data_IF_786722722609
#
_entry.id   IF_786722722609
#
_cell.length_a   1.000
_cell.length_b   1.000
_cell.length_c   1.000
_cell.angle_alpha   90.00
_cell.angle_beta   90.00
_cell.angle_gamma   90.00
#
_symmetry.space_group_name_H-M   'P 1'
#
loop_
_entity.id
_entity.type
_entity.pdbx_description
1 polymer ?
#
# COMPACT_ATOMS: atom_id res chain seq x y z
N UNK A 1 6.27 7.58 -11.58
CA UNK A 1 6.62 6.41 -10.71
C UNK A 1 7.61 6.16 -10.44
N UNK A 2 9.06 7.83 -9.76
CA UNK A 2 9.89 7.93 -9.24
C UNK A 2 9.40 8.76 -8.39
N UNK A 3 9.07 9.39 -8.44
CA UNK A 3 7.65 9.64 -7.22
C UNK A 3 7.06 9.39 -6.27
N UNK A 4 6.70 8.64 -6.81
CA UNK A 4 5.78 7.49 -5.66
C UNK A 4 6.46 6.56 -5.12
N UNK A 5 7.72 6.53 -5.14
CA UNK A 5 8.43 5.87 -4.24
C UNK A 5 8.74 6.08 -3.39
N UNK A 6 8.56 7.83 -2.80
CA UNK A 6 8.70 8.92 -1.42
C UNK A 6 6.77 8.62 -0.82
N UNK A 7 6.23 9.17 -1.57
CA UNK A 7 4.40 9.10 -1.28
C UNK A 7 3.79 8.69 -2.66
N UNK A 8 2.34 8.06 -2.83
CA UNK A 8 1.62 8.25 -4.15
C UNK A 8 0.92 9.51 -4.25
N UNK A 9 0.66 10.30 -3.05
CA UNK A 9 -0.07 11.24 -2.95
C UNK A 9 1.06 12.58 -4.11
N UNK A 10 2.02 12.58 -3.56
CA UNK A 10 2.83 13.27 -3.81
C UNK A 10 3.23 12.81 -5.61
N UNK A 11 3.51 11.54 -5.65
CA UNK A 11 3.35 10.95 -7.00
C UNK A 11 2.12 11.31 -8.16
N UNK A 12 1.32 11.78 -7.65
CA UNK A 12 0.08 12.20 -7.99
C UNK A 12 -0.06 13.50 -8.43
N UNK A 13 0.17 14.40 -7.41
CA UNK A 13 0.65 15.77 -8.03
C UNK A 13 1.14 16.01 -9.01
N UNK A 14 2.19 15.24 -8.84
CA UNK A 14 3.57 15.54 -9.90
C UNK A 14 2.70 15.22 -11.47
N UNK A 15 1.76 14.54 -11.62
CA UNK A 15 1.10 14.19 -13.28
C UNK A 15 0.44 15.65 -13.76
N UNK A 16 0.36 17.01 -13.21
CA UNK A 16 0.02 18.27 -13.25
C UNK A 16 0.99 18.51 -14.64
N UNK A 17 2.84 17.72 -14.35
CA UNK A 17 3.10 18.12 -15.65
C UNK A 17 2.97 17.44 -17.21
N UNK A 18 2.06 16.25 -16.96
CA UNK A 18 1.65 15.67 -18.12
C UNK A 18 0.62 16.69 -18.79
N UNK A 19 0.89 17.23 -20.00
CA UNK A 19 -0.60 18.04 -20.20
C UNK A 19 -1.47 16.92 -21.53
N UNK A 20 -1.00 15.60 -21.60
CA UNK A 20 -2.22 15.06 -22.08
C UNK A 20 -3.20 14.17 -21.15
N UNK A 21 -4.30 14.74 -21.36
CA UNK A 21 -5.00 14.33 -19.72
C UNK A 21 -5.55 12.69 -19.91
N UNK A 22 -5.12 12.13 -20.99
CA UNK A 22 -5.11 10.83 -21.02
C UNK A 22 -4.10 9.87 -20.63
N UNK A 23 -2.67 10.45 -20.99
CA UNK A 23 -1.31 10.03 -20.09
C UNK A 23 -1.67 10.16 -18.81
N UNK A 24 -2.15 11.52 -18.57
CA UNK A 24 -2.06 11.70 -16.72
C UNK A 24 -3.21 10.94 -16.03
N UNK A 25 -4.16 10.87 -16.84
CA UNK A 25 -5.04 9.52 -16.12
C UNK A 25 -4.50 8.42 -15.94
N UNK A 26 -3.96 7.67 -17.05
CA UNK A 26 -2.80 6.76 -16.85
C UNK A 26 -1.84 6.59 -15.73
N UNK A 27 -0.84 7.79 -15.53
CA UNK A 27 -0.37 7.86 -14.32
C UNK A 27 -0.90 8.14 -13.47
N UNK A 28 -1.92 8.32 -12.85
CA UNK A 28 -2.72 8.35 -11.88
C UNK A 28 -3.10 7.32 -11.09
N UNK A 29 -3.58 6.37 -11.98
CA UNK A 29 -3.98 5.24 -11.50
C UNK A 29 -3.24 4.64 -11.29
N UNK A 30 -2.07 4.42 -12.15
CA UNK A 30 -0.70 3.49 -12.07
C UNK A 30 0.46 3.78 -11.19
N UNK A 31 0.27 4.97 -10.76
CA UNK A 31 1.18 5.38 -9.49
C UNK A 31 1.47 4.32 -8.78
N UNK A 32 0.22 3.61 -7.93
CA UNK A 32 -0.54 2.91 -6.69
C UNK A 32 0.19 1.80 -6.95
N UNK A 33 0.68 1.45 -7.81
CA UNK A 33 1.45 -0.36 -8.09
C UNK A 33 3.08 0.12 -7.44
N UNK A 34 3.67 1.14 -7.01
CA UNK A 34 4.96 1.82 -6.73
C UNK A 34 5.03 1.67 -5.53
N UNK A 35 5.74 0.79 -4.69
CA UNK A 35 5.84 0.68 -3.22
C UNK A 35 6.24 2.23 -2.54
N UNK A 36 5.26 2.85 -1.56
CA UNK A 36 5.61 4.12 -1.20
C UNK A 36 6.63 3.90 -0.04
N UNK A 37 7.01 4.93 0.76
CA UNK A 37 7.32 4.62 1.76
C UNK A 37 6.55 4.12 3.21
N UNK A 38 5.44 3.96 3.27
CA UNK A 38 4.56 2.99 4.16
C UNK A 38 4.37 2.10 3.96
N UNK A 39 4.78 1.36 2.45
CA UNK A 39 4.91 -0.20 2.43
C UNK A 39 6.26 -0.72 2.14
N UNK A 40 7.27 -0.01 2.67
CA UNK A 40 8.68 -0.59 2.56
C UNK A 40 8.71 -0.83 4.23
N UNK A 41 8.60 -0.79 4.94
CA UNK A 41 8.33 -1.38 6.41
C UNK A 41 8.15 -2.99 6.51
N UNK A 42 6.83 -3.10 6.18
CA UNK A 42 6.43 -4.25 5.82
C UNK A 42 6.67 -5.09 4.93
N UNK A 43 7.38 -4.97 3.68
CA UNK A 43 8.04 -5.58 2.87
C UNK A 43 8.98 -6.00 3.27
N UNK A 44 10.13 -5.36 3.73
CA UNK A 44 11.26 -5.61 4.00
C UNK A 44 11.31 -6.74 5.77
N UNK A 45 9.82 -6.16 6.32
CA UNK A 45 10.05 -7.19 7.78
C UNK A 45 9.44 -8.35 7.11
N UNK A 46 8.71 -8.50 6.67
CA UNK A 46 8.29 -9.80 5.61
C UNK A 46 9.29 -11.03 5.37
N UNK A 47 9.80 -9.85 4.21
CA UNK A 47 11.26 -10.63 3.65
C UNK A 47 12.16 -11.10 4.80
N UNK A 48 12.58 -10.48 5.48
CA UNK A 48 13.78 -10.36 6.42
C UNK A 48 13.56 -11.97 7.75
N UNK A 49 12.24 -12.05 7.89
CA UNK A 49 11.43 -13.19 8.52
C UNK A 49 11.39 -14.11 7.91
N UNK A 50 10.64 -14.18 6.82
CA UNK A 50 10.16 -15.63 6.51
C UNK A 50 11.32 -15.98 5.27
N UNK A 51 12.23 -15.33 4.59
CA UNK A 51 13.01 -15.83 3.60
C UNK A 51 14.16 -15.74 3.69
N UNK A 52 14.93 -14.50 4.74
CA UNK A 52 16.60 -14.49 4.97
C UNK A 52 16.71 -14.98 6.26
N UNK A 53 15.55 -14.83 7.36
CA UNK A 53 16.13 -15.38 9.09
C UNK A 53 16.93 -14.31 9.96
N UNK A 54 16.49 -14.23 10.87
CA UNK A 54 17.35 -13.00 11.84
C UNK A 54 18.24 -13.47 12.70
N UNK A 55 19.24 -14.37 12.04
CA UNK A 55 20.55 -14.68 12.42
C UNK A 55 21.21 -13.54 10.95
N UNK A 56 21.93 -13.11 11.97
CA UNK A 56 23.39 -12.60 10.94
C UNK A 56 24.25 -13.97 10.22
N UNK A 57 24.47 -13.29 8.86
CA UNK A 57 25.35 -14.25 8.16
C UNK A 57 25.61 -13.49 6.54
N UNK A 58 27.09 -13.76 6.36
CA UNK A 58 27.51 -13.22 4.97
C UNK A 58 27.05 -13.62 3.93
N UNK A 59 26.35 -12.42 3.45
CA UNK A 59 25.33 -12.63 2.26
C UNK A 59 23.72 -12.50 2.55
N UNK A 60 23.47 -12.38 3.47
CA UNK A 60 22.37 -12.46 3.74
C UNK A 60 21.17 -10.89 3.59
N UNK A 61 22.14 -9.85 3.73
CA UNK A 61 22.06 -8.37 3.06
C UNK A 61 21.76 -8.85 1.38
N UNK A 62 22.68 -9.19 1.10
CA UNK A 62 22.27 -9.21 -0.26
C UNK A 62 20.96 -9.95 -0.79
N UNK A 63 21.14 -11.05 -0.27
CA UNK A 63 19.55 -11.93 -0.75
C UNK A 63 18.16 -11.41 -0.62
N UNK A 64 18.76 -10.31 0.69
CA UNK A 64 17.02 -9.13 1.18
C UNK A 64 17.13 -8.16 0.04
N UNK A 65 18.24 -7.67 -0.20
CA UNK A 65 18.06 -6.59 -1.49
C UNK A 65 17.50 -7.24 -2.51
N UNK A 66 18.11 -8.30 -2.94
CA UNK A 66 17.61 -9.13 -4.04
C UNK A 66 16.32 -9.26 -4.04
N UNK A 67 15.97 -10.01 -2.94
CA UNK A 67 14.19 -9.88 -3.12
C UNK A 67 13.42 -8.53 -2.68
N UNK A 68 13.68 -7.70 -2.06
CA UNK A 68 13.23 -6.41 -2.18
C UNK A 68 13.13 -5.91 -3.70
N UNK A 69 14.26 -5.81 -4.11
CA UNK A 69 14.30 -5.63 -5.71
C UNK A 69 13.36 -6.16 -6.85
N UNK A 70 13.38 -7.42 -6.41
CA UNK A 70 12.64 -8.18 -7.30
C UNK A 70 11.18 -7.99 -7.29
N UNK A 71 10.44 -7.42 -6.21
CA UNK A 71 9.34 -7.15 -5.79
C UNK A 71 8.98 -5.99 -6.49
N UNK A 72 9.98 -4.90 -6.18
CA UNK A 72 9.89 -3.47 -7.12
C UNK A 72 9.90 -3.75 -8.36
N UNK A 73 10.36 -4.10 -9.20
CA UNK A 73 10.48 -4.33 -10.42
C UNK A 73 9.16 -5.57 -10.70
N UNK A 74 8.65 -6.61 -10.52
CA UNK A 74 7.26 -6.83 -10.33
C UNK A 74 6.49 -5.91 -10.38
N UNK A 75 6.33 -4.69 -9.45
CA UNK A 75 5.45 -3.66 -9.33
C UNK A 75 5.56 -2.48 -10.59
N UNK A 76 6.80 -2.34 -10.64
CA UNK A 76 7.20 -1.56 -12.04
C UNK A 76 6.86 -2.45 -13.42
N UNK A 77 6.92 -3.87 -13.85
CA UNK A 77 6.21 -4.52 -14.58
C UNK A 77 4.87 -4.21 -14.75
N UNK A 78 4.23 -4.91 -13.63
CA UNK A 78 2.75 -4.04 -13.32
C UNK A 78 2.47 -3.21 -13.61
N UNK A 79 3.06 -1.88 -13.13
CA UNK A 79 2.67 -0.69 -13.64
C UNK A 79 2.50 -0.43 -15.41
N UNK A 80 3.66 -0.73 -16.34
CA UNK A 80 3.54 -1.09 -17.63
C UNK A 80 2.38 -1.85 -18.02
N UNK A 81 2.82 -2.99 -17.67
CA UNK A 81 1.19 -4.25 -17.87
C UNK A 81 0.03 -3.19 -18.01
N UNK A 82 -1.11 -2.77 -16.94
CA UNK A 82 -1.75 -1.76 -16.61
C UNK A 82 -1.68 -0.67 -17.53
N UNK A 83 -0.83 0.25 -17.85
CA UNK A 83 -0.99 1.06 -18.38
C UNK A 83 -0.97 0.71 -20.08
N UNK A 84 -0.48 -0.34 -19.93
CA UNK A 84 -1.15 -0.95 -21.98
C UNK A 84 -2.47 -1.20 -22.01
N UNK A 85 -2.80 -2.30 -20.51
CA UNK A 85 -4.31 -2.65 -20.63
C UNK A 85 -5.26 -1.10 -20.66
N UNK A 86 -4.87 -0.14 -19.73
CA UNK A 86 -5.83 0.76 -19.53
C UNK A 86 -5.74 1.88 -20.91
N UNK A 87 -4.76 1.86 -21.45
CA UNK A 87 -4.30 2.94 -23.05
C UNK A 87 -5.30 1.88 -24.21
N UNK A 88 -4.93 0.65 -24.63
CA UNK A 88 -5.76 -0.29 -25.29
C UNK A 88 -7.65 -0.52 -25.02
N UNK A 89 -7.91 -0.18 -23.65
CA UNK A 89 -9.44 -0.41 -23.34
C UNK A 89 -10.21 1.09 -23.09
N UNK A 90 -10.14 1.23 -21.97
CA UNK A 90 -10.68 2.08 -21.69
C UNK A 90 -10.30 3.97 -22.15
N UNK A 91 -9.21 4.24 -22.21
CA UNK A 91 -8.37 5.25 -22.60
C UNK A 91 -8.00 5.05 -23.82
N UNK A 92 -8.67 5.22 -24.76
CA UNK A 92 -8.42 5.45 -26.34
C UNK A 92 -8.17 6.35 -27.03
N UNK A 93 -7.16 6.94 -27.95
CA UNK A 93 -7.24 8.56 -28.01
C UNK A 93 -5.69 9.04 -28.98
N UNK A 94 -5.65 9.95 -29.46
CA UNK A 94 -4.30 10.21 -29.87
C UNK A 94 -2.75 11.28 -28.88
N UNK A 95 -2.34 10.20 -29.03
CA UNK A 95 -0.87 10.61 -28.28
C UNK A 95 -0.27 11.99 -28.50
N UNK A 96 -0.24 12.82 -27.16
CA UNK A 96 -0.03 14.18 -27.59
C UNK A 96 2.08 14.14 -27.61
N UNK A 97 1.71 15.22 -28.70
CA UNK A 97 3.79 15.34 -28.79
C UNK A 97 4.12 15.88 -27.36
N UNK A 98 5.07 15.20 -26.74
CA UNK A 98 5.76 16.04 -25.61
C UNK A 98 6.88 16.63 -26.18
N UNK A 99 6.18 18.10 -26.43
CA UNK A 99 7.65 19.15 -26.62
C UNK A 99 8.25 19.63 -25.28
N UNK A 100 9.37 19.22 -25.04
CA UNK A 100 10.15 19.32 -23.70
C UNK A 100 10.71 20.45 -23.86
N UNK A 101 9.80 21.58 -24.05
CA UNK A 101 10.32 23.11 -23.38
C UNK A 101 11.14 22.82 -21.88
N UNK A 102 12.41 22.94 -21.85
CA UNK A 102 13.35 22.91 -20.81
C UNK A 102 12.99 24.51 -20.27
N UNK A 103 12.11 24.72 -18.82
CA UNK A 103 11.96 25.88 -17.97
C UNK A 103 13.59 26.64 -17.73
N UNK A 104 13.19 27.65 -17.69
CA UNK A 104 14.41 28.52 -17.14
C UNK A 104 14.71 28.41 -15.74
N UNK A 105 15.88 28.02 -15.93
CA UNK A 105 16.52 27.73 -14.12
C UNK A 105 16.89 28.97 -13.44
N UNK A 106 15.58 29.28 -12.33
CA UNK A 106 15.85 30.17 -11.51
C UNK A 106 16.17 29.91 -10.22
N UNK A 107 17.83 30.85 -9.61
CA UNK A 107 18.31 30.67 -8.32
C UNK A 107 17.46 30.76 -7.42
N UNK A 108 16.77 29.14 -6.27
CA UNK A 108 15.92 29.19 -5.69
C UNK A 108 16.13 30.56 -4.46
N UNK A 109 15.91 31.07 -3.88
CA UNK A 109 15.43 31.85 -2.70
C UNK A 109 15.54 31.08 -1.71
N UNK A 110 16.15 30.63 -1.26
CA UNK A 110 16.58 29.17 0.29
C UNK A 110 15.83 29.75 1.13
N UNK A 111 15.69 31.18 1.69
CA UNK A 111 14.86 31.34 3.23
C UNK A 111 13.64 31.57 2.99
N UNK A 112 13.09 32.27 1.80
CA UNK A 112 11.90 32.04 0.83
C UNK A 112 11.04 30.95 0.64
N UNK A 113 11.87 30.18 0.20
CA UNK A 113 11.37 28.84 -0.27
C UNK A 113 10.91 27.79 1.00
N UNK A 114 11.85 27.93 1.67
CA UNK A 114 11.42 26.87 2.94
C UNK A 114 10.66 27.38 3.45
N UNK A 115 10.53 28.78 4.27
CA UNK A 115 8.81 29.14 4.68
C UNK A 115 7.94 29.14 4.06
N UNK A 116 7.43 29.76 2.76
CA UNK A 116 6.74 29.40 2.48
C UNK A 116 6.31 27.99 2.32
N UNK A 117 7.30 27.07 1.85
CA UNK A 117 6.64 25.80 1.70
C UNK A 117 6.65 24.99 3.09
N UNK A 118 6.95 25.23 4.51
CA UNK A 118 6.64 24.89 5.38
C UNK A 118 5.14 25.37 6.06
N UNK A 119 5.06 26.67 5.55
CA UNK A 119 3.64 27.29 6.27
C UNK A 119 2.63 26.83 5.24
N UNK A 120 3.02 27.12 3.78
CA UNK A 120 1.82 26.97 2.67
C UNK A 120 1.59 25.83 2.28
N UNK A 121 2.39 24.53 2.05
CA UNK A 121 2.13 23.42 1.67
C UNK A 121 2.53 22.30 3.03
N UNK A 122 3.32 22.46 4.15
CA UNK A 122 3.77 21.15 5.04
C UNK A 122 2.32 21.24 5.92
N UNK A 123 2.26 22.56 6.45
CA UNK A 123 0.76 22.57 7.29
C UNK A 123 -0.11 22.41 7.42
N UNK A 124 -0.76 22.71 6.21
CA UNK A 124 -1.77 22.12 5.74
C UNK A 124 -1.86 21.14 4.75
N UNK A 125 -1.24 20.49 4.04
CA UNK A 125 -0.75 19.08 4.29
C UNK A 125 -0.97 18.29 5.02
N UNK A 126 -0.03 18.61 6.52
CA UNK A 126 -0.57 17.50 7.96
C UNK A 126 -1.46 18.28 8.50
N UNK A 127 -2.61 18.97 8.11
CA UNK A 127 -3.72 19.24 8.59
C UNK A 127 -5.01 18.51 8.06
N UNK A 128 -4.18 18.11 6.98
CA UNK A 128 -5.07 17.02 6.03
C UNK A 128 -5.04 15.52 6.50
N UNK A 129 -3.51 15.19 6.77
CA UNK A 129 -3.00 13.74 7.41
C UNK A 129 -4.40 13.96 8.67
N UNK A 130 -3.81 14.76 9.51
CA UNK A 130 -4.79 15.07 10.88
C UNK A 130 -6.51 14.78 10.84
N UNK A 131 -7.06 15.10 9.83
CA UNK A 131 -8.30 15.20 9.88
C UNK A 131 -9.12 13.58 9.32
N UNK A 132 -8.06 12.83 8.80
CA UNK A 132 -8.70 11.53 8.50
C UNK A 132 -7.93 11.04 9.38
N UNK A 133 -6.51 10.62 9.86
CA UNK A 133 -6.03 10.13 11.02
C UNK A 133 -6.95 10.13 12.38
N UNK A 134 -7.38 11.41 12.61
CA UNK A 134 -7.89 11.01 14.17
C UNK A 134 -9.59 10.40 13.63
N UNK A 135 -10.30 10.43 12.87
CA UNK A 135 -11.61 9.80 13.28
C UNK A 135 -11.53 8.26 12.98
N UNK A 136 -10.08 7.86 11.69
CA UNK A 136 -9.39 6.77 11.54
C UNK A 136 -9.45 6.03 12.62
N UNK A 137 -8.26 6.35 13.56
CA UNK A 137 -7.79 6.28 14.90
C UNK A 137 -8.97 5.90 15.78
N UNK A 138 -10.11 6.86 15.76
CA UNK A 138 -11.06 6.30 16.70
C UNK A 138 -12.23 5.48 16.17
N UNK A 139 -12.04 4.95 14.96
CA UNK A 139 -12.92 4.06 14.62
C UNK A 139 -11.93 2.72 14.90
N UNK A 140 -10.61 2.43 14.81
CA UNK A 140 -9.30 1.26 15.14
C UNK A 140 -9.83 1.06 16.52
N UNK A 141 -9.73 2.43 17.37
CA UNK A 141 -10.14 2.37 19.04
C UNK A 141 -11.48 1.36 19.68
N UNK A 142 -12.63 1.67 18.63
CA UNK A 142 -13.57 1.34 18.57
C UNK A 142 -14.06 0.19 18.74
N UNK A 143 -13.26 -0.25 17.46
CA UNK A 143 -13.21 -1.99 16.85
C UNK A 143 -12.80 -2.62 17.76
N UNK A 144 -11.62 -2.00 18.06
CA UNK A 144 -10.61 -3.16 18.97
C UNK A 144 -11.00 -3.40 20.27
N UNK A 145 -11.97 -1.93 21.50
CA UNK A 145 -12.18 -1.97 22.39
C UNK A 145 -13.76 -2.46 22.91
N UNK A 146 -14.40 -2.09 21.62
CA UNK A 146 -16.10 -2.85 21.87
C UNK A 146 -16.40 -3.79 22.22
N UNK A 147 -16.74 -4.38 22.98
CA UNK A 147 -16.91 -5.84 22.87
C UNK A 147 -18.69 -6.27 22.83
N UNK A 148 -19.01 -7.15 21.97
CA UNK A 148 -19.91 -7.94 21.88
C UNK A 148 -20.40 -8.77 22.17
N UNK A 149 -20.40 -9.53 23.63
CA UNK A 149 -20.51 -10.31 24.41
C UNK A 149 -18.66 -10.59 24.46
N UNK A 150 -18.04 -12.08 24.53
CA UNK A 150 -16.71 -12.00 24.91
C UNK A 150 -15.96 -11.63 24.02
N UNK A 151 -15.97 -11.42 22.48
CA UNK A 151 -15.30 -10.94 21.79
C UNK A 151 -15.48 -9.36 21.23
N UNK A 152 -14.29 -8.92 20.33
CA UNK A 152 -14.38 -7.29 20.15
C UNK A 152 -14.66 -7.56 18.88
N UNK A 153 -15.65 -6.25 18.35
CA UNK A 153 -16.11 -5.80 16.97
C UNK A 153 -15.05 -6.58 15.98
N UNK A 154 -14.12 -5.94 16.42
CA UNK A 154 -12.60 -6.44 15.61
C UNK A 154 -12.45 -7.94 15.39
N UNK A 155 -13.08 -8.77 16.27
CA UNK A 155 -12.78 -10.14 15.77
C UNK A 155 -13.99 -10.43 15.17
N UNK A 156 -15.11 -10.38 15.69
CA UNK A 156 -16.18 -10.49 14.96
C UNK A 156 -16.15 -10.06 13.31
N UNK A 157 -15.48 -9.11 12.75
CA UNK A 157 -14.88 -8.67 11.78
C UNK A 157 -14.03 -9.38 10.90
N UNK A 158 -13.06 -10.11 11.48
CA UNK A 158 -12.30 -11.23 11.55
C UNK A 158 -12.53 -12.26 10.58
N UNK A 159 -13.46 -12.73 11.86
CA UNK A 159 -14.05 -13.43 11.45
C UNK A 159 -15.00 -14.10 10.32
N UNK A 160 -15.71 -12.99 10.02
CA UNK A 160 -16.97 -12.70 8.92
C UNK A 160 -15.93 -12.71 7.12
N UNK A 161 -14.54 -11.66 7.62
CA UNK A 161 -13.77 -11.95 6.62
C UNK A 161 -12.88 -13.04 6.08
N UNK A 162 -12.68 -13.81 7.17
CA UNK A 162 -11.69 -14.64 6.84
C UNK A 162 -11.94 -16.05 6.01
N UNK A 163 -13.12 -16.58 5.48
CA UNK A 163 -13.59 -17.38 4.40
C UNK A 163 -13.00 -17.06 3.48
N UNK A 164 -13.14 -15.48 3.20
CA UNK A 164 -12.54 -14.47 1.73
C UNK A 164 -11.45 -14.40 1.76
N UNK A 165 -10.72 -14.29 2.76
CA UNK A 165 -9.12 -13.91 2.89
C UNK A 165 -8.57 -14.89 3.03
N UNK A 166 -9.31 -16.34 3.05
CA UNK A 166 -8.37 -17.90 3.21
C UNK A 166 -8.33 -18.30 1.17
N UNK A 167 -9.21 -17.39 0.50
CA UNK A 167 -9.14 -17.53 -1.17
C UNK A 167 -8.19 -16.93 -1.58
N UNK A 168 -7.67 -15.76 -0.87
CA UNK A 168 -6.54 -14.90 -1.33
C UNK A 168 -5.05 -15.90 -0.90
N UNK A 169 -5.25 -16.60 0.06
CA UNK A 169 -4.27 -16.81 0.72
C UNK A 169 -3.50 -16.04 2.02
N UNK A 170 -4.26 -15.34 1.90
CA UNK A 170 -4.63 -14.43 3.34
C UNK A 170 -5.25 -15.06 4.43
N UNK A 171 -5.12 -14.39 6.02
CA UNK A 171 -6.05 -14.33 6.99
C UNK A 171 -6.98 -13.63 6.87
N UNK A 172 -8.72 -13.56 7.49
CA UNK A 172 -9.26 -13.00 8.02
C UNK A 172 -8.56 -11.32 8.47
N UNK A 173 -7.97 -11.40 9.54
CA UNK A 173 -7.09 -10.55 10.56
C UNK A 173 -6.48 -9.51 9.62
N UNK A 174 -5.27 -10.53 8.48
CA UNK A 174 -4.79 -9.36 7.42
C UNK A 174 -5.70 -8.95 6.61
N UNK A 175 -6.50 -9.64 5.92
CA UNK A 175 -7.74 -8.32 5.26
C UNK A 175 -7.97 -7.27 6.10
N UNK A 176 -8.52 -7.66 7.49
CA UNK A 176 -9.11 -6.41 8.25
C UNK A 176 -8.03 -5.46 8.55
N UNK A 177 -6.87 -5.63 8.44
CA UNK A 177 -5.94 -4.79 8.60
C UNK A 177 -5.37 -4.12 7.51
N UNK A 178 -5.82 -4.26 6.26
CA UNK A 178 -5.56 -3.65 5.52
C UNK A 178 -6.74 -3.00 5.43
N UNK A 179 -8.16 -3.08 5.58
CA UNK A 179 -9.48 -2.35 5.12
C UNK A 179 -9.19 -1.15 6.35
N UNK A 180 -8.87 -1.32 8.19
CA UNK A 180 -8.65 -0.28 8.38
C UNK A 180 -7.20 0.14 8.70
N UNK A 181 -6.34 -0.01 7.44
CA UNK A 181 -5.22 0.30 6.95
C UNK A 181 -5.19 1.43 6.17
N UNK A 182 -6.09 1.60 5.92
CA UNK A 182 -6.40 2.63 4.69
C UNK A 182 -6.39 4.05 4.77
N UNK A 183 -5.98 4.62 5.90
CA UNK A 183 -5.69 6.46 6.24
C UNK A 183 -3.99 6.25 6.27
N UNK A 184 -3.11 4.83 6.32
CA UNK A 184 -1.71 4.97 6.51
C UNK A 184 -1.40 3.98 6.37
N UNK A 185 -0.70 3.44 5.17
CA UNK A 185 -0.04 2.20 5.02
C UNK A 185 0.43 1.42 5.90
N UNK A 186 1.31 2.46 6.84
CA UNK A 186 2.22 2.17 7.74
C UNK A 186 1.35 1.26 9.21
N UNK A 187 0.28 1.38 9.41
CA UNK A 187 -0.63 1.30 10.69
C UNK A 187 -1.00 -0.35 10.25
N UNK A 188 -0.83 -0.87 8.78
CA UNK A 188 -1.38 -2.36 8.79
C UNK A 188 -0.49 -3.66 9.88
N UNK A 189 0.74 -3.58 9.99
CA UNK A 189 1.39 -4.51 10.87
C UNK A 189 1.15 -4.01 11.90
N UNK A 190 1.25 -2.61 13.21
CA UNK A 190 0.43 -2.73 14.27
C UNK A 190 -0.96 -3.11 14.07
N UNK A 191 -2.07 -3.55 13.28
CA UNK A 191 -2.92 -3.77 13.46
C UNK A 191 -3.14 -5.29 13.39
N UNK A 192 -2.30 -5.91 12.84
CA UNK A 192 -2.49 -7.68 12.63
C UNK A 192 -1.46 -7.48 14.04
N UNK A 193 -0.72 -7.01 14.75
CA UNK A 193 -0.21 -7.34 15.79
C UNK A 193 -1.19 -7.44 16.75
N UNK A 194 -1.97 -6.02 16.92
CA UNK A 194 -3.03 -5.90 17.49
C UNK A 194 -4.08 -6.85 17.77
N UNK A 195 -4.51 -6.96 17.04
CA UNK A 195 -5.78 -8.02 16.58
C UNK A 195 -5.13 -9.67 17.01
N UNK A 196 -4.21 -10.29 16.78
CA UNK A 196 -3.40 -11.12 17.00
C UNK A 196 -3.43 -11.74 18.49
N UNK A 197 -2.93 -9.74 19.34
CA UNK A 197 -2.75 -10.39 20.04
C UNK A 197 -3.80 -9.74 21.03
N UNK A 198 -5.40 -9.56 20.50
CA UNK A 198 -6.23 -9.17 21.37
C UNK A 198 -6.05 -8.26 22.07
N UNK A 199 -4.98 -7.47 21.81
CA UNK A 199 -5.19 -6.22 22.76
C UNK A 199 -5.93 -4.64 21.99
N UNK A 200 -6.01 -3.53 22.93
CA UNK A 200 -7.22 -2.80 22.82
C UNK A 200 -6.14 -1.54 22.23
N UNK A 201 -4.91 -2.05 21.90
CA UNK A 201 -3.76 -0.96 21.78
C UNK A 201 -3.14 -1.13 20.35
N UNK A 202 -2.94 0.19 20.04
CA UNK A 202 -1.40 -0.19 18.89
C UNK A 202 -0.31 -0.12 19.20
N UNK A 203 0.32 -1.64 18.96
CA UNK A 203 1.41 -1.78 19.50
C UNK A 203 2.55 -1.98 18.12
N UNK A 204 4.02 -1.60 18.69
CA UNK A 204 4.90 -1.92 17.38
C UNK A 204 5.47 -2.97 18.35
N UNK A 205 6.30 -3.86 17.68
CA UNK A 205 7.51 -4.41 17.55
C UNK A 205 8.16 -4.53 18.42
N UNK A 206 9.11 -5.17 19.30
CA UNK A 206 10.10 -4.88 19.82
C UNK A 206 11.73 -5.69 18.86
N UNK A 207 11.09 -7.12 18.42
CA UNK A 207 12.13 -7.28 17.73
C UNK A 207 11.35 -8.23 16.51
N UNK A 208 12.29 -8.23 15.27
CA UNK A 208 11.35 -9.31 14.32
C UNK A 208 11.29 -11.11 15.05
N UNK A 209 12.20 -11.35 15.83
CA UNK A 209 11.87 -13.03 16.17
C UNK A 209 10.94 -12.92 16.73
N UNK A 210 10.49 -12.46 17.65
CA UNK A 210 8.94 -11.80 18.43
C UNK A 210 7.98 -12.18 17.34
N UNK A 211 7.92 -11.18 16.49
CA UNK A 211 7.10 -10.84 15.37
C UNK A 211 6.83 -11.79 14.65
N UNK A 212 7.73 -12.94 13.92
CA UNK A 212 7.85 -13.99 13.37
C UNK A 212 7.27 -15.14 13.97
N UNK A 213 7.20 -15.26 15.18
CA UNK A 213 6.88 -16.33 16.38
C UNK A 213 5.55 -16.53 16.27
N UNK A 214 4.81 -14.56 16.97
CA UNK A 214 3.77 -14.66 16.49
C UNK A 214 2.96 -14.90 15.49
N UNK A 215 3.53 -14.55 14.05
CA UNK A 215 2.41 -14.81 13.00
C UNK A 215 2.76 -16.38 12.44
N UNK A 216 3.67 -16.94 13.29
CA UNK A 216 3.49 -18.59 12.63
C UNK A 216 2.93 -19.30 13.32
N UNK A 217 2.68 -19.01 14.97
CA UNK A 217 1.68 -19.65 16.16
C UNK A 217 0.23 -19.01 15.31
N UNK A 218 -0.21 -17.71 15.06
CA UNK A 218 -1.52 -17.67 14.05
C UNK A 218 -1.70 -18.07 12.50
N UNK A 219 -1.02 -18.96 12.11
CA UNK A 219 -0.94 -20.10 11.22
C UNK A 219 -0.17 -19.32 9.45
N UNK A 220 0.22 -17.94 9.71
CA UNK A 220 1.48 -17.53 8.63
C UNK A 220 2.72 -18.80 8.11
N UNK A 221 1.82 -19.17 6.97
CA UNK A 221 2.71 -19.73 6.11
C UNK A 221 4.14 -18.91 4.99
N UNK A 222 4.64 -19.37 4.46
CA UNK A 222 5.58 -18.63 3.19
C UNK A 222 4.19 -18.26 2.42
N UNK A 223 3.22 -19.39 2.03
CA UNK A 223 2.29 -18.50 1.08
C UNK A 223 2.04 -17.70 1.68
N UNK A 224 1.06 -17.17 2.80
CA UNK A 224 0.61 -16.14 3.62
C UNK A 224 1.65 -14.90 3.46
N UNK A 225 3.14 -15.49 3.86
CA UNK A 225 3.63 -14.22 3.51
C UNK A 225 4.00 -13.35 1.95
N UNK A 226 4.22 -14.54 1.03
CA UNK A 226 4.07 -14.20 -0.50
C UNK A 226 3.31 -13.38 -0.37
N UNK A 227 1.61 -13.75 -0.49
CA UNK A 227 0.12 -12.67 -0.70
C UNK A 227 0.09 -11.81 0.18
N UNK A 228 0.50 -11.64 1.00
CA UNK A 228 0.30 -10.59 2.24
C UNK A 228 1.41 -9.61 1.54
N UNK A 229 3.02 -9.81 0.85
CA UNK A 229 3.54 -8.92 0.20
C UNK A 229 3.24 -8.68 -1.48
N UNK A 230 2.40 -9.11 -1.78
CA UNK A 230 2.22 -9.32 -3.05
C UNK A 230 0.86 -8.35 -3.00
N UNK A 231 -0.12 -8.46 -2.05
CA UNK A 231 -1.37 -7.46 -1.58
C UNK A 231 -0.88 -6.28 -1.13
N UNK A 232 0.50 -5.79 -0.49
CA UNK A 232 0.63 -4.62 0.24
C UNK A 232 1.36 -3.65 -0.81
N UNK A 233 1.52 -4.45 -2.12
CA UNK A 233 1.95 -3.83 -3.06
C UNK A 233 1.17 -3.29 -3.98
N UNK A 234 0.32 -4.33 -4.47
CA UNK A 234 -1.05 -4.00 -5.32
C UNK A 234 -2.17 -3.52 -4.75
N UNK A 235 -2.64 -3.39 -3.55
CA UNK A 235 -3.97 -2.97 -3.24
C UNK A 235 -4.15 -1.32 -3.37
N UNK A 236 -5.24 -1.13 -2.95
CA UNK A 236 -5.98 0.30 -3.07
C UNK A 236 -4.86 1.49 -2.66
N UNK A 237 -4.80 2.59 -3.05
CA UNK A 237 -4.14 3.78 -2.49
C UNK A 237 -4.66 4.41 -0.99
N UNK A 238 -4.17 4.49 -0.10
CA UNK A 238 -4.34 5.12 1.12
C UNK A 238 -5.22 6.49 1.05
N UNK A 239 -5.71 6.88 1.84
CA UNK A 239 -6.93 7.51 2.11
C UNK A 239 -6.28 9.07 1.49
N UNK A 240 -5.72 9.43 1.75
CA UNK A 240 -4.47 10.76 1.02
C UNK A 240 -4.54 11.11 -0.62
N UNK A 241 -4.18 9.89 -0.87
CA UNK A 241 -3.42 9.66 -2.03
C UNK A 241 -4.87 10.03 -2.96
N UNK A 242 -5.77 8.68 -2.56
CA UNK A 242 -7.58 9.14 -3.13
C UNK A 242 -7.86 10.36 -3.15
N UNK A 243 -8.11 11.17 -2.05
CA UNK A 243 -8.27 12.68 -1.57
C UNK A 243 -7.54 13.31 -2.83
N UNK A 244 -6.38 13.65 -2.84
CA UNK A 244 -5.34 13.51 -4.34
C UNK A 244 -6.09 13.72 -5.47
N UNK A 245 -5.57 12.29 -5.75
CA UNK A 245 -6.41 11.64 -7.20
C UNK A 245 -8.17 12.59 -7.53
N UNK A 246 -8.63 12.75 -6.58
CA UNK A 246 -10.08 13.28 -6.16
C UNK A 246 -10.09 15.22 -6.70
N UNK A 247 -9.34 15.65 -6.40
CA UNK A 247 -8.80 17.33 -6.42
C UNK A 247 -7.69 17.00 -7.89
N UNK A 248 -7.42 16.33 -8.03
CA UNK A 248 -6.49 16.21 -9.30
C UNK A 248 -7.70 16.14 -10.85
N UNK A 249 -8.49 14.98 -10.42
CA UNK A 249 -9.03 14.40 -11.49
C UNK A 249 -10.80 15.61 -11.55
N UNK A 250 -11.06 16.04 -10.45
CA UNK A 250 -12.00 16.78 -10.17
C UNK A 250 -13.46 15.52 -10.15
N UNK A 251 -13.50 14.42 -10.28
CA UNK A 251 -13.93 13.20 -10.83
C UNK A 251 -14.17 12.02 -9.61
N UNK A 252 -15.48 11.59 -9.57
CA UNK A 252 -15.01 10.68 -8.15
C UNK A 252 -14.99 9.93 -8.81
N UNK A 253 -16.14 9.30 -9.86
CA UNK A 253 -15.01 8.31 -10.94
C UNK A 253 -13.99 8.01 -11.08
N UNK A 254 -13.13 8.52 -11.09
CA UNK A 254 -11.77 8.35 -11.53
C UNK A 254 -11.25 7.79 -10.24
N UNK A 255 -11.42 8.29 -9.17
CA UNK A 255 -10.84 8.17 -7.75
C UNK A 255 -11.58 6.45 -7.32
N UNK A 256 -12.62 6.13 -7.66
CA UNK A 256 -13.03 4.86 -7.32
C UNK A 256 -12.06 3.78 -8.38
N UNK A 257 -12.00 4.13 -9.85
CA UNK A 257 -11.27 3.10 -10.53
C UNK A 257 -9.78 3.25 -10.18
N UNK A 258 -9.37 4.65 -9.73
CA UNK A 258 -7.72 4.34 -9.11
C UNK A 258 -8.04 3.56 -7.67
N UNK A 259 -9.06 3.58 -7.07
CA UNK A 259 -9.45 2.62 -5.75
C UNK A 259 -9.85 1.02 -6.23
N UNK A 260 -10.28 0.69 -7.10
CA UNK A 260 -10.74 -0.57 -8.10
C UNK A 260 -9.56 -1.34 -8.48
N UNK A 261 -8.84 -0.91 -9.19
CA UNK A 261 -7.94 -1.49 -10.39
C UNK A 261 -7.34 -2.10 -10.03
N UNK A 262 -6.19 -1.28 -8.71
CA UNK A 262 -4.76 -2.08 -8.20
C UNK A 262 -5.53 -3.04 -7.14
N UNK A 263 -6.94 -3.04 -6.67
CA UNK A 263 -7.52 -3.70 -5.62
C UNK A 263 -7.89 -5.04 -6.47
N UNK A 264 -8.73 -5.35 -7.45
CA UNK A 264 -8.97 -6.14 -8.23
C UNK A 264 -8.32 -6.96 -8.61
N UNK A 265 -6.43 -6.16 -9.37
CA UNK A 265 -5.61 -7.00 -9.46
C UNK A 265 -4.67 -7.23 -8.46
N UNK A 266 -5.13 -7.00 -7.68
CA UNK A 266 -4.20 -7.66 -5.90
C UNK A 266 -5.16 -8.98 -5.65
N UNK A 267 -6.13 -8.42 -5.31
CA UNK A 267 -7.19 -9.89 -5.32
C UNK A 267 -6.76 -11.22 -5.92
N UNK A 268 -7.19 -11.01 -7.67
CA UNK A 268 -6.71 -11.73 -8.28
C UNK A 268 -5.30 -12.35 -8.44
N UNK A 269 -4.53 -11.75 -8.23
CA UNK A 269 -2.77 -11.56 -8.06
C UNK A 269 -2.50 -13.32 -6.61
N UNK A 270 -3.27 -12.51 -6.03
CA UNK A 270 -2.45 -13.17 -4.55
C UNK A 270 -3.95 -14.69 -4.75
N UNK A 271 -5.11 -14.65 -5.02
CA UNK A 271 -5.92 -15.53 -5.18
C UNK A 271 -5.56 -16.77 -6.25
N UNK A 272 -4.11 -16.13 -7.54
CA UNK A 272 -4.05 -17.29 -8.64
C UNK A 272 -2.78 -18.26 -7.46
N UNK A 273 -1.87 -16.78 -7.21
CA UNK A 273 -0.51 -17.14 -6.23
C UNK A 273 -1.17 -18.51 -5.49
N UNK A 274 -2.03 -18.35 -4.39
CA UNK A 274 -2.80 -19.09 -3.12
C UNK A 274 -3.21 -20.54 -3.93
N UNK A 275 -3.82 -20.89 -5.43
CA UNK A 275 -4.66 -21.32 -5.82
C UNK A 275 -3.66 -22.67 -6.64
N UNK A 276 -2.66 -21.84 -7.13
CA UNK A 276 -1.24 -22.33 -7.81
C UNK A 276 -0.58 -22.81 -7.06
N UNK A 277 -0.45 -22.37 -5.44
CA UNK A 277 0.12 -23.20 -4.31
C UNK A 277 -0.39 -24.38 -3.90
N UNK A 278 -1.68 -24.40 -3.81
CA UNK A 278 -2.53 -25.16 -3.25
C UNK A 278 -2.69 -26.72 -4.20
N UNK A 279 -2.55 -26.04 -5.80
CA UNK A 279 -2.81 -26.95 -6.54
C UNK A 279 -1.23 -27.91 -7.01
N UNK A 280 -0.24 -27.21 -6.54
CA UNK A 280 1.28 -27.97 -6.40
C UNK A 280 0.87 -28.49 -5.66
N UNK A 281 0.91 -28.80 -4.23
CA UNK A 281 0.85 -29.27 -3.02
C UNK A 281 1.93 -28.72 -2.40
N UNK A 282 2.24 -27.34 -2.39
CA UNK A 282 3.29 -26.90 -1.80
C UNK A 282 3.05 -26.29 -0.38
N UNK A 283 1.52 -26.29 -0.03
CA UNK A 283 0.28 -25.79 1.13
C UNK A 283 -0.25 -26.89 1.06
#
# INVERSE_FOLDING_TARGET
MCMGFGCNAAGVVGCRIIDSPRERLIAIITNNFVPCNGRFPTLIAIITMFFVGTAPGPGKSLLSALLLTGVILLGVLLTFWVSRLLSATILKGIPSSFTLELPPYRKPRIGQVIVRSVLDRTLFVLGRAVAVAAPAGLLIWIFANVRVGDLSILAHCTGFLDPFARLLGLDGTILMAFILGFPANEIVIPIIIMSYLATGTLTDFTSLDALRALLVQNGWTWLTAVCTMLFSLIHWPCSTTCMTIGKETKSVKWTLISFAVPTVIGMAVCFLVASLARLSGLV
#
